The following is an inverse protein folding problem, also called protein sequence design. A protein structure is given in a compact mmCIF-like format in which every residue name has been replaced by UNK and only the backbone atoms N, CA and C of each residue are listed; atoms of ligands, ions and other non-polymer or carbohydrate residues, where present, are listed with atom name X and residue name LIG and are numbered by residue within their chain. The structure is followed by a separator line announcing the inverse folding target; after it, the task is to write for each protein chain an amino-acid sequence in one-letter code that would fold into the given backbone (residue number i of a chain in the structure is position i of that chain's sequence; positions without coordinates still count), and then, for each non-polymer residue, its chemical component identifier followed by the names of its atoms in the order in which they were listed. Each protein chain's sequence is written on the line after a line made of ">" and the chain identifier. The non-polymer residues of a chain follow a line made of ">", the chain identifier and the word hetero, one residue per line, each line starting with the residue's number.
data_IF_239723809565
#
_entry.id   IF_239723809565
#
_cell.length_a   1.000
_cell.length_b   1.000
_cell.length_c   1.000
_cell.angle_alpha   90.00
_cell.angle_beta   90.00
_cell.angle_gamma   90.00
#
_symmetry.space_group_name_H-M   'P 1'
#
loop_
_entity.id
_entity.type
_entity.pdbx_description
1 polymer ?
#
# COMPACT_ATOMS: atom_id res chain seq x y z
N UNK A 1 -0.95 -9.21 -6.17
CA UNK A 1 -2.17 -8.23 -5.96
C UNK A 1 -1.64 -6.71 -6.35
N UNK A 2 -2.29 -5.70 -6.84
CA UNK A 2 -1.98 -4.38 -6.88
C UNK A 2 -2.57 -4.10 -5.61
N UNK A 3 -1.74 -2.94 -4.88
CA UNK A 3 -1.53 -1.72 -4.11
C UNK A 3 -1.44 -0.33 -4.25
N UNK A 4 -1.44 0.41 -3.56
CA UNK A 4 -1.58 1.77 -3.49
C UNK A 4 0.19 1.94 -3.51
N UNK A 5 0.75 2.45 -4.02
CA UNK A 5 1.77 2.89 -4.25
C UNK A 5 2.03 4.37 -3.21
N UNK A 6 2.70 4.19 -2.40
CA UNK A 6 3.63 5.01 -1.42
C UNK A 6 5.06 6.13 -1.64
N UNK A 7 5.22 7.05 -1.31
CA UNK A 7 6.39 8.08 -1.89
C UNK A 7 6.98 8.10 -0.31
N UNK A 8 7.91 8.55 -0.59
CA UNK A 8 9.22 8.31 0.55
C UNK A 8 10.02 9.90 0.42
N UNK A 9 10.03 10.69 0.59
CA UNK A 9 11.54 11.57 0.67
C UNK A 9 12.16 12.36 1.88
N UNK A 10 13.64 11.96 1.75
CA UNK A 10 14.44 11.67 2.41
C UNK A 10 15.29 13.59 2.51
N UNK A 11 14.67 14.55 3.16
CA UNK A 11 15.46 15.66 2.77
C UNK A 11 16.63 15.88 3.81
N UNK A 12 17.38 15.46 4.84
CA UNK A 12 18.44 15.33 4.96
C UNK A 12 18.48 16.85 5.83
N UNK A 13 19.91 17.36 5.00
CA UNK A 13 20.33 18.73 6.16
C UNK A 13 19.59 19.68 4.99
N UNK A 14 19.16 19.32 4.03
CA UNK A 14 18.50 20.39 2.81
C UNK A 14 17.31 21.56 3.38
N UNK A 15 16.78 20.68 4.45
CA UNK A 15 15.48 21.13 5.04
C UNK A 15 14.19 21.34 4.37
N UNK A 16 13.50 20.35 5.14
CA UNK A 16 11.66 20.18 3.72
C UNK A 16 11.20 21.82 2.73
N UNK A 17 10.95 22.84 3.94
CA UNK A 17 10.83 23.84 3.55
C UNK A 17 11.23 24.24 2.05
N UNK A 18 12.63 24.44 2.30
CA UNK A 18 13.32 25.25 0.76
C UNK A 18 13.13 24.03 -0.01
N UNK A 19 13.07 22.59 -0.10
CA UNK A 19 12.89 21.71 -0.91
C UNK A 19 11.61 21.83 -1.62
N UNK A 20 10.38 21.99 -0.25
CA UNK A 20 8.97 22.13 -1.53
C UNK A 20 9.11 23.85 -1.93
N UNK A 21 9.64 24.49 -1.51
CA UNK A 21 9.34 25.87 -2.16
C UNK A 21 9.89 25.25 -3.51
N UNK A 22 11.16 25.03 -3.61
CA UNK A 22 11.67 24.69 -4.84
C UNK A 22 11.24 23.71 -6.28
N UNK A 23 9.90 22.39 -5.42
CA UNK A 23 9.08 21.73 -6.11
C UNK A 23 8.42 22.60 -6.36
N UNK A 24 7.51 23.46 -5.85
CA UNK A 24 6.58 24.54 -5.75
C UNK A 24 6.84 25.23 -7.26
N UNK A 25 7.99 25.88 -7.09
CA UNK A 25 8.79 27.03 -8.27
C UNK A 25 8.65 26.14 -9.38
N UNK A 26 8.98 24.91 -9.75
CA UNK A 26 9.42 23.97 -10.85
C UNK A 26 8.02 23.69 -11.14
N UNK A 27 6.73 23.68 -10.42
CA UNK A 27 5.54 23.16 -10.75
C UNK A 27 5.13 23.10 -12.05
N UNK A 28 4.52 22.44 -12.76
CA UNK A 28 3.83 22.70 -14.48
C UNK A 28 2.17 22.17 -14.20
N UNK A 29 1.84 22.52 -15.41
CA UNK A 29 0.24 22.09 -14.98
C UNK A 29 0.35 20.56 -15.56
N UNK A 30 -0.23 19.58 -15.09
CA UNK A 30 -1.46 19.97 -14.52
C UNK A 30 -1.15 20.06 -13.08
N UNK A 31 -0.26 20.48 -12.46
CA UNK A 31 0.06 20.41 -10.87
C UNK A 31 -0.03 22.22 -10.36
N UNK A 32 -0.51 22.18 -8.92
CA UNK A 32 -0.75 23.66 -8.42
C UNK A 32 -0.42 23.01 -7.20
N UNK A 33 0.67 24.23 -6.28
CA UNK A 33 0.15 24.28 -4.75
C UNK A 33 -1.07 24.96 -4.43
N UNK A 34 -1.66 23.55 -3.11
CA UNK A 34 -2.77 23.98 -2.67
C UNK A 34 -2.81 24.37 -1.39
N UNK A 35 -2.36 25.82 -1.05
CA UNK A 35 -1.49 26.82 0.13
C UNK A 35 -3.45 26.33 0.84
N UNK A 36 -4.70 26.70 0.74
CA UNK A 36 -5.65 27.08 0.86
C UNK A 36 -6.21 25.49 1.91
N UNK A 37 -5.30 24.45 1.49
CA UNK A 37 -6.10 22.80 2.35
C UNK A 37 -4.60 22.73 2.91
N UNK A 38 -3.65 23.52 3.21
CA UNK A 38 -2.97 23.22 3.86
C UNK A 38 -3.08 23.68 5.38
N UNK A 39 -4.23 24.83 5.71
CA UNK A 39 -5.08 25.63 6.37
C UNK A 39 -5.35 24.77 7.50
N UNK A 40 -5.89 23.81 6.79
CA UNK A 40 -7.02 23.10 7.75
C UNK A 40 -6.18 22.21 8.34
N UNK A 41 -4.85 21.92 8.51
CA UNK A 41 -4.24 20.68 9.38
C UNK A 41 -3.11 21.80 10.24
N UNK A 42 -3.09 23.24 10.09
CA UNK A 42 -2.57 23.92 11.15
C UNK A 42 -2.96 23.98 12.46
N UNK A 43 -4.36 23.69 12.68
CA UNK A 43 -5.27 23.05 13.43
C UNK A 43 -4.43 21.50 14.19
N UNK A 44 -4.05 20.89 13.78
CA UNK A 44 -3.87 19.83 13.80
C UNK A 44 -1.99 19.82 14.58
N UNK A 45 -1.24 21.14 14.71
CA UNK A 45 0.10 21.29 14.86
C UNK A 45 1.10 20.39 14.13
N UNK A 46 0.44 19.80 12.70
CA UNK A 46 1.28 18.79 11.64
C UNK A 46 1.53 19.94 10.91
N UNK A 47 2.94 20.16 10.53
CA UNK A 47 3.44 20.93 9.12
C UNK A 47 2.91 19.84 7.84
N UNK A 48 1.83 20.10 6.89
CA UNK A 48 1.54 19.58 5.79
C UNK A 48 1.99 20.21 4.53
N UNK A 49 2.07 19.88 3.78
CA UNK A 49 2.21 20.27 2.35
C UNK A 49 1.84 19.71 1.28
N UNK A 50 0.39 20.99 0.92
CA UNK A 50 -0.51 20.46 0.11
C UNK A 50 -0.61 21.10 -1.45
N UNK A 51 -0.62 19.42 -2.39
CA UNK A 51 -0.91 19.82 -4.09
C UNK A 51 -1.96 19.49 -4.30
N UNK A 52 -2.35 19.92 -5.54
CA UNK A 52 -3.41 19.31 -6.61
C UNK A 52 -2.76 19.66 -8.03
N UNK A 53 -4.09 18.48 -8.32
CA UNK A 53 -3.97 18.20 -9.90
C UNK A 53 -5.18 18.35 -10.45
N UNK A 54 -4.95 19.40 -11.56
CA UNK A 54 -6.46 19.24 -12.36
C UNK A 54 -6.71 18.07 -13.60
N UNK A 55 -7.89 18.00 -13.49
CA UNK A 55 -8.42 16.70 -14.53
C UNK A 55 -7.69 17.32 -15.87
N UNK A 56 -7.54 16.11 -16.55
CA UNK A 56 -7.07 16.12 -17.93
C UNK A 56 -7.88 15.28 -18.75
N UNK A 57 -7.22 14.44 -20.17
CA UNK A 57 -7.69 13.74 -20.83
C UNK A 57 -7.35 12.38 -20.13
N UNK A 58 -6.38 12.31 -19.18
CA UNK A 58 -5.70 10.80 -19.14
C UNK A 58 -6.12 10.78 -17.76
N UNK A 59 -6.67 11.26 -16.33
CA UNK A 59 -6.71 11.27 -15.17
C UNK A 59 -7.57 12.32 -14.42
N UNK A 60 -8.08 11.89 -13.69
CA UNK A 60 -9.10 13.05 -13.13
C UNK A 60 -8.33 13.88 -11.84
N UNK A 61 -9.11 14.91 -11.55
CA UNK A 61 -8.49 15.75 -10.78
C UNK A 61 -8.33 15.34 -9.59
N UNK A 62 -7.19 15.32 -8.41
CA UNK A 62 -6.94 15.09 -7.02
C UNK A 62 -5.81 15.57 -6.51
N UNK A 63 -6.10 15.15 -4.98
CA UNK A 63 -5.31 16.04 -4.29
C UNK A 63 -4.38 15.08 -3.32
N UNK A 64 -3.14 15.72 -2.81
CA UNK A 64 -2.32 15.03 -2.04
C UNK A 64 -1.74 15.48 -1.08
N UNK A 65 -1.36 15.14 -0.05
CA UNK A 65 -0.08 16.03 1.10
C UNK A 65 1.15 15.51 1.11
N UNK A 66 1.85 16.14 1.17
CA UNK A 66 2.95 15.89 2.03
C UNK A 66 3.62 15.95 3.37
N UNK A 67 3.39 14.87 4.55
CA UNK A 67 3.43 15.03 5.53
C UNK A 67 5.05 14.28 6.65
N UNK A 68 5.11 14.85 7.57
CA UNK A 68 6.46 14.40 8.12
C UNK A 68 6.23 12.74 8.68
N UNK A 69 6.76 11.59 8.72
CA UNK A 69 6.57 10.41 9.00
C UNK A 69 7.28 9.83 10.29
N UNK A 70 9.00 10.28 10.57
CA UNK A 70 9.76 10.56 11.30
C UNK A 70 11.26 10.60 10.90
N UNK A 71 11.74 11.47 11.87
CA UNK A 71 13.06 12.58 11.50
C UNK A 71 12.92 13.21 10.76
N UNK A 72 14.14 12.80 9.59
CA UNK A 72 13.83 13.54 8.50
C UNK A 72 13.25 13.14 7.06
N UNK A 73 12.53 12.47 7.20
CA UNK A 73 11.60 11.25 6.45
C UNK A 73 10.50 12.01 6.21
N UNK A 74 9.75 11.93 5.09
CA UNK A 74 8.48 12.74 4.97
C UNK A 74 7.69 11.76 3.68
N UNK A 75 6.69 11.90 3.76
CA UNK A 75 5.88 10.92 2.77
C UNK A 75 4.51 11.58 2.76
N UNK A 76 4.00 10.71 1.39
CA UNK A 76 2.63 11.01 0.83
C UNK A 76 1.69 9.83 1.43
N UNK A 77 1.18 10.00 2.57
CA UNK A 77 -0.02 8.87 2.72
C UNK A 77 -1.30 8.63 2.04
N UNK A 78 -1.19 9.96 1.20
CA UNK A 78 -2.99 9.44 0.39
C UNK A 78 -2.73 10.46 -0.66
N UNK A 79 -3.93 9.45 -1.57
CA UNK A 79 -4.04 10.62 -2.84
C UNK A 79 -5.48 10.46 -2.90
N UNK A 80 -6.22 11.91 -3.04
CA UNK A 80 -7.41 11.87 -2.61
C UNK A 80 -8.16 12.58 -4.35
N UNK A 81 -9.48 12.21 -4.62
CA UNK A 81 -10.04 12.47 -5.52
C UNK A 81 -10.97 14.01 -5.12
N UNK A 82 -10.90 15.48 -6.02
CA UNK A 82 -11.32 16.20 -4.99
C UNK A 82 -12.82 16.04 -6.34
N UNK A 83 -13.15 15.79 -6.95
CA UNK A 83 -14.25 15.72 -8.00
C UNK A 83 -14.82 14.60 -8.12
N UNK A 84 -14.22 13.35 -8.41
CA UNK A 84 -14.82 12.16 -8.20
C UNK A 84 -14.79 11.47 -6.91
N UNK A 85 -16.19 10.52 -6.51
CA UNK A 85 -16.10 9.86 -5.37
C UNK A 85 -15.16 8.76 -4.90
N UNK A 86 -14.49 7.99 -5.54
CA UNK A 86 -13.21 7.25 -5.14
C UNK A 86 -12.35 7.00 -6.84
N UNK A 87 -10.77 6.75 -6.43
CA UNK A 87 -9.84 6.65 -7.23
C UNK A 87 -9.71 5.07 -6.92
N UNK A 88 -9.77 4.30 -8.48
CA UNK A 88 -9.03 3.00 -8.61
C UNK A 88 -7.89 3.32 -8.40
N UNK A 89 -7.26 1.74 -7.67
CA UNK A 89 -5.50 1.40 -7.71
C UNK A 89 -4.82 1.99 -9.38
N UNK A 90 -5.43 1.95 -10.10
CA UNK A 90 -4.95 2.28 -11.34
C UNK A 90 -4.99 3.68 -11.29
N UNK A 91 -5.94 4.36 -11.18
CA UNK A 91 -5.82 6.73 -11.20
C UNK A 91 -4.85 6.74 -10.06
N UNK A 92 -4.84 6.06 -9.08
CA UNK A 92 -4.12 6.18 -7.80
C UNK A 92 -3.19 6.40 -8.27
N UNK A 93 -2.35 5.17 -8.66
CA UNK A 93 -1.18 4.65 -8.74
C UNK A 93 -0.64 5.15 -9.62
N UNK A 94 -1.45 5.79 -11.23
CA UNK A 94 -1.06 6.79 -12.27
C UNK A 94 -0.63 8.18 -11.60
N UNK A 95 -1.36 9.17 -10.39
CA UNK A 95 -1.51 10.36 -10.55
C UNK A 95 -0.37 10.24 -9.49
N UNK A 96 -0.37 9.48 -8.20
CA UNK A 96 1.38 9.66 -7.47
C UNK A 96 2.40 9.40 -8.17
N UNK A 97 2.50 8.36 -9.41
CA UNK A 97 3.54 8.39 -10.00
C UNK A 97 3.98 9.35 -10.82
N UNK A 98 3.17 10.19 -11.66
CA UNK A 98 3.02 10.90 -11.99
C UNK A 98 3.86 12.57 -11.38
N UNK A 99 3.20 12.51 -9.83
CA UNK A 99 3.59 14.07 -8.78
C UNK A 99 5.31 13.24 -9.10
N UNK A 100 5.44 12.35 -8.53
CA UNK A 100 6.78 11.54 -8.57
C UNK A 100 8.02 11.98 -9.38
N UNK A 101 7.52 11.65 -10.64
CA UNK A 101 8.09 11.59 -11.72
C UNK A 101 8.61 12.89 -12.30
N UNK A 102 7.24 13.78 -12.37
CA UNK A 102 7.39 15.25 -12.73
C UNK A 102 7.87 16.36 -11.73
N UNK A 103 7.19 16.08 -10.46
CA UNK A 103 7.44 17.09 -9.64
C UNK A 103 8.82 16.69 -8.76
N UNK A 104 8.72 15.53 -8.42
CA UNK A 104 9.45 15.08 -6.95
C UNK A 104 11.01 15.00 -8.09
N UNK A 105 11.28 14.05 -8.59
CA UNK A 105 12.38 13.51 -9.41
C UNK A 105 12.94 14.78 -9.60
N UNK A 106 13.16 15.49 -10.50
CA UNK A 106 13.97 16.80 -11.09
C UNK A 106 14.55 17.66 -10.12
N UNK A 107 13.52 17.91 -9.18
CA UNK A 107 14.02 19.13 -7.66
C UNK A 107 15.32 18.13 -7.37
N UNK A 108 14.48 16.73 -6.79
CA UNK A 108 15.24 15.89 -5.49
C UNK A 108 17.14 15.70 -6.23
N UNK A 109 17.08 15.16 -7.16
CA UNK A 109 18.23 15.24 -8.08
C UNK A 109 19.04 16.20 -8.11
N UNK A 110 18.87 17.71 -8.33
CA UNK A 110 19.51 19.00 -8.00
C UNK A 110 20.07 19.29 -6.89
N UNK A 111 19.13 19.16 -5.57
CA UNK A 111 19.79 19.00 -4.22
C UNK A 111 20.22 17.20 -3.53
N UNK A 112 20.62 16.46 -4.51
CA UNK A 112 21.33 15.15 -3.87
C UNK A 112 20.20 14.52 -2.46
N UNK A 113 19.08 14.76 -2.71
CA UNK A 113 17.81 14.20 -1.88
C UNK A 113 17.28 12.98 -2.79
N UNK A 114 17.00 11.82 -1.65
CA UNK A 114 16.90 10.54 -1.48
C UNK A 114 14.88 10.57 -2.02
N UNK A 115 14.51 10.30 -3.47
CA UNK A 115 13.08 10.30 -3.12
C UNK A 115 12.49 8.97 -3.38
N UNK A 116 11.91 8.41 -2.93
CA UNK A 116 11.45 6.73 -3.34
C UNK A 116 10.36 6.48 -3.99
N UNK A 117 9.78 5.63 -4.60
CA UNK A 117 8.16 5.16 -4.65
C UNK A 117 7.87 3.76 -4.77
N UNK A 118 7.22 2.96 -3.62
CA UNK A 118 7.04 1.94 -3.88
C UNK A 118 6.39 1.28 -5.69
N UNK A 119 6.60 0.08 -5.78
CA UNK A 119 5.88 -0.81 -6.68
C UNK A 119 4.57 -0.34 -7.16
N UNK A 120 3.34 -0.68 -6.00
CA UNK A 120 2.33 -0.97 -5.80
C UNK A 120 1.68 -2.42 -6.17
N UNK A 121 2.70 -2.84 -6.26
CA UNK A 121 2.76 -4.68 -6.47
C UNK A 121 2.98 -5.22 -5.09
N UNK A 122 2.00 -6.03 -4.64
CA UNK A 122 2.66 -6.94 -3.20
C UNK A 122 2.80 -8.87 -3.86
N UNK A 123 3.73 -8.99 -3.80
CA UNK A 123 3.94 -10.46 -3.84
C UNK A 123 3.40 -11.19 -2.57
N UNK A 124 2.87 -12.51 -3.25
CA UNK A 124 2.26 -13.35 -2.13
C UNK A 124 3.27 -13.65 -0.94
N UNK A 125 4.68 -13.40 -1.50
CA UNK A 125 6.09 -13.78 -0.08
C UNK A 125 5.94 -12.57 0.50
N UNK A 126 5.45 -11.24 0.08
CA UNK A 126 5.81 -10.16 0.51
C UNK A 126 4.79 -9.96 2.07
N UNK A 127 3.33 -10.43 1.97
CA UNK A 127 2.34 -10.97 2.85
C UNK A 127 2.38 -12.07 3.69
N UNK A 128 2.73 -13.25 2.95
CA UNK A 128 3.36 -14.39 3.81
C UNK A 128 4.37 -15.02 4.01
N UNK A 129 5.51 -14.58 3.41
CA UNK A 129 6.46 -15.12 3.29
C UNK A 129 7.11 -16.26 2.44
N UNK A 130 8.42 -16.15 2.49
CA UNK A 130 8.51 -16.94 1.41
C UNK A 130 8.05 -18.82 0.88
N UNK A 131 7.80 -19.27 2.21
CA UNK A 131 7.67 -21.19 2.59
C UNK A 131 5.88 -20.71 2.52
N UNK A 132 5.71 -20.10 3.14
CA UNK A 132 3.80 -19.47 3.45
C UNK A 132 3.26 -19.45 1.70
N UNK A 133 3.74 -18.76 1.40
CA UNK A 133 3.08 -18.20 0.18
C UNK A 133 3.15 -19.58 -1.21
N UNK A 134 4.88 -20.36 -0.96
CA UNK A 134 4.53 -21.67 -1.83
C UNK A 134 3.60 -22.53 -1.25
N UNK A 135 3.10 -22.79 -0.02
CA UNK A 135 1.82 -23.84 0.54
C UNK A 135 0.63 -23.52 0.21
N UNK A 136 0.24 -21.73 0.32
CA UNK A 136 -0.60 -21.21 -0.17
C UNK A 136 -1.25 -21.62 -1.44
N UNK A 137 -0.11 -21.45 -2.47
CA UNK A 137 -0.26 -21.46 -4.23
C UNK A 137 -0.35 -22.98 -3.92
N UNK A 138 0.31 -24.21 -3.57
CA UNK A 138 -0.06 -25.38 -3.72
C UNK A 138 -1.43 -25.61 -3.52
N UNK A 139 -1.81 -25.33 -1.90
CA UNK A 139 -3.41 -25.60 -1.94
C UNK A 139 -4.12 -24.52 -2.42
N UNK A 140 -4.41 -23.80 -3.22
CA UNK A 140 -4.94 -22.67 -4.22
C UNK A 140 -5.40 -23.40 -5.18
N UNK A 141 -3.92 -24.27 -5.62
CA UNK A 141 -3.79 -24.77 -6.73
C UNK A 141 -4.41 -26.39 -7.18
N UNK A 142 -4.01 -26.67 -6.29
CA UNK A 142 -4.69 -28.70 -5.88
C UNK A 142 -6.09 -28.57 -5.18
N UNK A 143 -6.91 -27.64 -4.05
CA UNK A 143 -7.69 -27.91 -3.64
C UNK A 143 -9.25 -27.66 -4.66
N UNK A 144 -10.26 -28.59 -4.26
CA UNK A 144 -11.32 -28.33 -4.85
C UNK A 144 -12.04 -26.40 -4.33
N UNK A 145 -12.04 -25.95 -4.88
CA UNK A 145 -12.38 -24.04 -4.34
C UNK A 145 -13.80 -23.89 -4.16
N UNK A 146 -14.90 -24.65 -4.34
CA UNK A 146 -16.31 -24.22 -4.01
C UNK A 146 -16.10 -25.22 -2.61
N UNK A 147 -15.36 -26.00 -2.05
CA UNK A 147 -15.64 -26.61 -0.49
C UNK A 147 -14.67 -26.31 0.55
N UNK A 148 -13.58 -24.83 0.01
CA UNK A 148 -12.40 -24.92 0.85
C UNK A 148 -11.46 -25.62 1.50
N UNK A 149 -11.51 -25.90 2.78
CA UNK A 149 -10.53 -26.73 2.85
C UNK A 149 -11.43 -28.20 3.47
N UNK A 150 -12.81 -28.30 3.14
CA UNK A 150 -13.27 -29.16 3.69
C UNK A 150 -12.73 -31.04 3.55
N UNK A 151 -12.23 -30.95 2.28
CA UNK A 151 -11.74 -32.48 1.90
C UNK A 151 -10.11 -32.66 2.54
N UNK A 152 -10.22 -34.30 3.32
CA UNK A 152 -9.16 -34.10 4.05
C UNK A 152 -7.60 -33.63 3.10
N UNK A 153 -7.47 -34.17 1.89
CA UNK A 153 -5.97 -33.38 1.11
C UNK A 153 -6.21 -32.31 1.42
N UNK A 154 -7.04 -31.35 1.33
CA UNK A 154 -7.33 -30.10 1.36
C UNK A 154 -7.13 -29.12 2.63
N UNK A 155 -7.50 -30.01 3.51
CA UNK A 155 -7.27 -29.68 4.74
C UNK A 155 -5.55 -29.71 5.21
N UNK A 156 -5.37 -30.71 4.87
CA UNK A 156 -3.75 -31.04 5.29
C UNK A 156 -2.87 -30.08 4.24
N UNK A 157 -3.14 -29.98 3.20
CA UNK A 157 -2.54 -28.72 2.83
C UNK A 157 -3.21 -27.16 3.67
N UNK A 158 -3.91 -26.85 3.61
CA UNK A 158 -4.23 -25.18 4.40
C UNK A 158 -3.61 -25.56 5.75
N UNK A 159 -3.51 -26.70 6.47
CA UNK A 159 -2.94 -27.04 7.79
C UNK A 159 -1.21 -26.69 7.41
N UNK A 160 -0.76 -27.39 6.60
CA UNK A 160 0.19 -26.61 6.53
C UNK A 160 1.08 -25.45 6.43
N UNK A 161 0.13 -24.85 5.32
CA UNK A 161 0.22 -23.62 4.89
C UNK A 161 -0.05 -22.30 6.57
N UNK A 162 -0.76 -22.76 7.11
CA UNK A 162 -1.09 -22.02 8.73
C UNK A 162 -0.18 -22.24 9.26
N UNK A 163 0.58 -23.72 9.59
CA UNK A 163 1.66 -23.92 10.64
C UNK A 163 3.05 -23.30 10.34
N UNK A 164 3.35 -22.86 9.02
CA UNK A 164 4.22 -22.09 8.14
C UNK A 164 4.07 -20.74 8.33
N UNK A 165 2.75 -20.23 8.37
CA UNK A 165 2.62 -18.69 8.23
C UNK A 165 2.34 -18.57 9.63
N UNK A 166 2.36 -19.01 10.94
CA UNK A 166 2.70 -18.98 12.11
C UNK A 166 3.96 -18.95 12.56
N UNK A 167 5.23 -19.73 11.80
CA UNK A 167 6.36 -19.92 12.73
C UNK A 167 7.10 -18.85 11.86
N UNK A 168 6.89 -18.16 10.80
CA UNK A 168 7.74 -16.80 10.32
C UNK A 168 7.04 -15.64 11.55
N UNK A 169 8.02 -15.34 11.75
CA UNK A 169 7.68 -13.93 12.72
C UNK A 169 6.58 -12.83 12.53
N UNK A 170 6.33 -12.52 11.23
CA UNK A 170 5.49 -11.71 11.27
C UNK A 170 4.32 -11.71 11.12
N UNK A 171 3.31 -11.13 11.83
CA UNK A 171 1.90 -11.49 11.94
C UNK A 171 1.08 -10.75 10.40
N UNK A 172 0.81 -11.73 9.59
CA UNK A 172 -0.15 -11.51 8.53
C UNK A 172 -1.11 -11.16 8.70
N UNK A 173 -1.58 -9.97 7.82
CA UNK A 173 -3.23 -8.99 7.49
C UNK A 173 -3.72 -10.30 7.06
N UNK A 174 -4.54 -9.92 7.66
CA UNK A 174 -5.75 -11.14 7.32
C UNK A 174 -6.72 -11.01 6.46
N UNK A 175 -6.83 -9.28 6.30
CA UNK A 175 -7.61 -8.50 4.70
C UNK A 175 -6.72 -8.71 3.88
N UNK A 176 -5.12 -8.62 3.53
CA UNK A 176 -4.63 -9.45 2.73
C UNK A 176 -4.24 -10.50 2.10
N UNK A 177 -4.26 -11.43 3.04
CA UNK A 177 -4.62 -12.69 3.19
C UNK A 177 -6.02 -13.08 2.52
N UNK A 178 -7.22 -12.70 2.90
CA UNK A 178 -8.37 -12.83 1.95
C UNK A 178 -8.31 -12.10 0.51
N UNK A 179 -7.84 -11.12 0.44
CA UNK A 179 -7.60 -11.10 -1.01
C UNK A 179 -6.82 -11.74 -1.87
N UNK A 180 -5.67 -12.23 -1.21
CA UNK A 180 -4.31 -13.18 -1.75
C UNK A 180 -5.47 -14.13 -2.54
N UNK A 181 -5.66 -14.91 -1.38
CA UNK A 181 -6.76 -15.47 -1.73
C UNK A 181 -7.79 -15.75 -3.21
N UNK A 182 -8.64 -14.24 -2.88
CA UNK A 182 -9.47 -14.30 -4.32
C UNK A 182 -8.87 -14.10 -5.30
N UNK A 183 -7.30 -13.77 -5.33
CA UNK A 183 -6.57 -13.54 -6.46
C UNK A 183 -6.17 -14.95 -7.20
N UNK A 184 -5.93 -15.87 -6.40
CA UNK A 184 -5.87 -17.39 -6.52
C UNK A 184 -7.20 -17.62 -7.35
N UNK A 185 -8.11 -17.59 -7.27
CA UNK A 185 -9.69 -17.63 -7.68
C UNK A 185 -10.57 -18.56 -6.81
N UNK A 186 -10.31 -18.11 -5.70
CA UNK A 186 -11.17 -18.38 -4.02
C UNK A 186 -12.76 -16.96 -4.41
N UNK A 187 -13.83 -18.02 -3.92
CA UNK A 187 -14.94 -17.19 -3.90
C UNK A 187 -14.60 -16.40 -2.44
N UNK A 188 -15.38 -14.62 -3.08
CA UNK A 188 -14.91 -13.80 -1.32
C UNK A 188 -15.78 -14.81 -0.38
N UNK A 189 -16.60 -15.78 -0.16
CA UNK A 189 -17.11 -16.69 0.83
C UNK A 189 -16.31 -17.37 1.26
N UNK A 190 -15.46 -18.69 0.13
CA UNK A 190 -14.57 -19.27 0.55
C UNK A 190 -13.39 -18.79 1.61
N UNK A 191 -12.96 -17.62 0.53
CA UNK A 191 -11.75 -16.93 1.45
C UNK A 191 -11.81 -16.42 2.90
N UNK A 192 -13.04 -16.03 2.67
CA UNK A 192 -13.44 -15.39 4.06
C UNK A 192 -13.46 -16.44 5.30
N UNK A 193 -14.22 -18.07 4.93
CA UNK A 193 -14.03 -19.11 5.74
C UNK A 193 -12.88 -19.34 5.92
N UNK A 194 -12.05 -19.39 4.64
CA UNK A 194 -10.34 -20.12 5.33
C UNK A 194 -9.82 -18.63 5.68
N UNK A 195 -9.97 -17.17 5.49
CA UNK A 195 -9.49 -16.53 6.41
C UNK A 195 -9.82 -16.46 8.20
N UNK A 196 -11.27 -16.88 8.64
CA UNK A 196 -11.61 -16.85 9.95
C UNK A 196 -10.88 -18.93 10.47
N UNK A 197 -10.61 -19.88 9.61
CA UNK A 197 -9.90 -20.87 10.11
C UNK A 197 -8.23 -20.17 10.16
N UNK A 198 -7.74 -19.70 9.93
CA UNK A 198 -6.23 -18.86 9.77
C UNK A 198 -6.32 -18.74 10.95
N UNK A 199 -7.10 -17.32 11.24
CA UNK A 199 -7.11 -16.82 12.41
C UNK A 199 -7.35 -17.57 13.60
N UNK A 200 -7.97 -18.67 13.60
CA UNK A 200 -8.54 -19.81 14.75
C UNK A 200 -6.91 -20.51 15.34
N UNK A 201 -6.97 -20.94 13.63
CA UNK A 201 -5.57 -21.42 13.96
C UNK A 201 -3.79 -20.57 13.98
N UNK A 202 -3.62 -19.28 14.02
CA UNK A 202 -3.09 -18.89 14.32
C UNK A 202 -3.03 -18.44 16.42
N UNK A 203 -4.34 -18.26 16.66
CA UNK A 203 -4.40 -18.35 18.01
C UNK A 203 -4.45 -19.24 18.76
N UNK A 204 -4.38 -20.45 18.01
CA UNK A 204 -4.47 -21.95 18.72
C UNK A 204 -2.76 -22.40 18.86
N UNK A 205 -2.07 -21.80 17.89
CA UNK A 205 -0.43 -22.10 17.93
C UNK A 205 -0.01 -21.19 19.06
N UNK A 206 -0.68 -20.16 18.75
CA UNK A 206 -0.12 -18.70 19.87
C UNK A 206 -0.12 -19.29 21.26
N UNK A 207 -1.85 -19.88 21.31
CA UNK A 207 -1.51 -20.04 22.73
C UNK A 207 -1.17 -22.10 23.20
N UNK A 208 -1.07 -22.38 22.45
CA UNK A 208 0.29 -23.89 22.83
C UNK A 208 1.58 -23.40 22.94
N UNK A 209 2.04 -22.55 22.55
CA UNK A 209 3.61 -21.83 22.87
C UNK A 209 3.76 -20.74 24.15
N UNK A 210 2.79 -20.48 24.15
CA UNK A 210 2.53 -20.20 26.69
C UNK A 210 2.99 -20.94 26.88
#
# INVERSE_FOLDING_TARGET
>A
MKTFKDVFIRVGDTGIVDYIKDVTDELENPWKRAYENEENFKYLGEVSFCFQREEDSALPAAGLSIFQKDGDTWYIPNVVPTESGQLSYEEYNKIITDFYETCLVPVSAKHGIVVEITTGELKDEDIVGDIPAKLLRTFSSCANKSTGSAHPSDRNRWFAFIVAACKSKDDIDTGDLKRLLQQQGWSEEIALDLVIEFEFGRDLIKHMEV
#
